data_IF_220417362983
#
_entry.id   IF_220417362983
#
_cell.length_a   1.000
_cell.length_b   1.000
_cell.length_c   1.000
_cell.angle_alpha   90.00
_cell.angle_beta   90.00
_cell.angle_gamma   90.00
#
_symmetry.space_group_name_H-M   'P 1'
#
loop_
_entity.id
_entity.type
_entity.pdbx_description
1 polymer ?
#
# COMPACT_ATOMS: atom_id res chain seq x y z
N UNK A 1 -65.27 10.99 -63.14
CA UNK A 1 -65.04 10.10 -61.74
C UNK A 1 -65.46 10.95 -60.30
N UNK A 2 -66.16 10.20 -60.21
CA UNK A 2 -66.39 10.87 -58.70
C UNK A 2 -65.55 11.52 -57.65
N UNK A 3 -66.68 13.23 -57.15
CA UNK A 3 -67.69 13.47 -56.84
C UNK A 3 -67.72 13.18 -55.24
N UNK A 4 -67.84 14.09 -54.10
CA UNK A 4 -68.59 14.02 -53.00
C UNK A 4 -67.82 14.27 -51.95
N UNK A 5 -67.45 15.50 -51.39
CA UNK A 5 -68.96 16.39 -50.38
C UNK A 5 -68.67 15.69 -48.84
N UNK A 6 -68.47 16.47 -48.06
CA UNK A 6 -68.78 17.19 -47.14
C UNK A 6 -69.78 16.68 -46.12
N UNK A 7 -69.70 18.27 -44.72
CA UNK A 7 -70.30 18.26 -43.28
C UNK A 7 -69.04 17.83 -42.08
N UNK A 8 -68.93 18.59 -41.43
CA UNK A 8 -69.39 19.22 -40.27
C UNK A 8 -70.18 18.60 -39.30
N UNK A 9 -70.43 18.61 -37.78
CA UNK A 9 -70.12 19.87 -36.49
C UNK A 9 -69.74 19.55 -35.43
N UNK A 10 -69.52 20.42 -34.19
CA UNK A 10 -68.85 19.76 -32.79
C UNK A 10 -69.58 19.40 -31.82
N UNK A 11 -69.04 19.03 -30.87
CA UNK A 11 -69.76 18.85 -29.57
C UNK A 11 -68.60 18.89 -28.17
N UNK A 12 -68.96 20.16 -27.57
CA UNK A 12 -68.46 20.07 -25.90
C UNK A 12 -69.45 19.50 -24.79
N UNK A 13 -68.85 19.20 -24.22
CA UNK A 13 -68.86 19.18 -22.67
C UNK A 13 -68.46 18.27 -21.69
N UNK A 14 -67.47 19.07 -20.65
CA UNK A 14 -67.74 19.23 -19.15
C UNK A 14 -68.23 18.13 -18.69
N UNK A 15 -68.28 17.42 -17.41
CA UNK A 15 -67.17 17.97 -16.75
C UNK A 15 -67.36 16.79 -15.64
N UNK A 16 -66.49 16.36 -14.82
CA UNK A 16 -66.40 16.38 -12.95
C UNK A 16 -67.25 15.42 -12.71
N UNK A 17 -67.14 13.88 -11.72
CA UNK A 17 -67.73 13.43 -10.79
C UNK A 17 -66.70 12.17 -10.11
N UNK A 18 -66.76 12.20 -8.97
CA UNK A 18 -66.45 11.23 -8.27
C UNK A 18 -66.48 10.00 -7.70
N UNK A 19 -65.74 8.93 -7.41
CA UNK A 19 -65.32 8.54 -6.38
C UNK A 19 -65.04 6.66 -6.78
N UNK A 20 -64.00 6.42 -5.74
CA UNK A 20 -63.81 5.75 -4.96
C UNK A 20 -63.24 4.32 -5.61
N UNK A 21 -62.22 3.62 -5.24
CA UNK A 21 -61.21 2.39 -4.50
C UNK A 21 -61.57 0.98 -6.00
N UNK A 22 -60.49 0.85 -6.75
CA UNK A 22 -60.29 -0.70 -7.18
C UNK A 22 -59.10 -1.10 -6.76
N UNK A 23 -58.47 -1.21 -5.14
CA UNK A 23 -56.94 -2.28 -5.54
C UNK A 23 -57.19 -2.89 -6.74
N UNK A 24 -55.51 -2.50 -7.12
CA UNK A 24 -55.35 -3.69 -8.29
C UNK A 24 -53.30 -3.53 -8.31
N UNK A 25 -52.83 -4.64 -7.60
CA UNK A 25 -51.59 -5.03 -7.39
C UNK A 25 -50.57 -4.50 -8.87
N UNK A 26 -49.95 -3.54 -8.74
CA UNK A 26 -49.09 -3.56 -9.67
C UNK A 26 -47.81 -3.56 -9.17
N UNK A 27 -47.29 -5.06 -9.24
CA UNK A 27 -45.88 -5.65 -9.01
C UNK A 27 -44.82 -4.65 -9.67
N UNK A 28 -44.17 -3.62 -8.90
CA UNK A 28 -43.07 -3.15 -9.30
C UNK A 28 -41.89 -4.25 -9.48
N UNK A 29 -41.41 -4.85 -10.24
CA UNK A 29 -40.37 -5.44 -10.68
C UNK A 29 -39.15 -4.78 -10.33
N UNK A 30 -38.85 -5.04 -9.34
CA UNK A 30 -37.52 -5.11 -8.33
C UNK A 30 -36.46 -5.55 -9.75
N UNK A 31 -35.87 -4.73 -10.44
CA UNK A 31 -35.18 -5.21 -11.63
C UNK A 31 -34.00 -5.83 -10.80
N UNK A 32 -33.84 -6.51 -10.33
CA UNK A 32 -32.64 -7.40 -9.67
C UNK A 32 -31.59 -7.10 -10.75
N UNK A 33 -30.70 -5.69 -10.75
CA UNK A 33 -29.86 -5.74 -10.92
C UNK A 33 -28.63 -6.66 -10.13
N UNK A 34 -27.88 -7.56 -10.77
CA UNK A 34 -26.85 -8.40 -9.98
C UNK A 34 -26.28 -6.63 -9.85
N UNK A 35 -26.54 -6.19 -8.79
CA UNK A 35 -25.13 -5.25 -8.59
C UNK A 35 -23.97 -4.74 -8.58
N UNK A 36 -23.70 -4.28 -9.55
CA UNK A 36 -21.80 -4.77 -9.86
C UNK A 36 -21.17 -3.87 -8.47
N UNK A 37 -20.40 -5.00 -7.45
CA UNK A 37 -20.51 -4.38 -6.87
C UNK A 37 -19.02 -3.43 -6.38
N UNK A 38 -19.08 -2.41 -5.88
CA UNK A 38 -18.01 -1.27 -5.94
C UNK A 38 -16.64 -1.97 -6.07
N UNK A 39 -15.43 -1.38 -7.08
CA UNK A 39 -14.67 -1.74 -7.40
C UNK A 39 -13.85 -0.63 -6.11
N UNK A 40 -12.77 -1.42 -5.81
CA UNK A 40 -12.16 -1.04 -4.70
C UNK A 40 -10.11 -1.06 -4.72
N UNK A 41 -9.59 0.05 -4.27
CA UNK A 41 -8.35 0.55 -4.54
C UNK A 41 -7.67 0.23 -3.20
N UNK A 42 -7.00 -0.24 -2.78
CA UNK A 42 -5.72 0.22 -1.67
C UNK A 42 -4.57 0.38 -2.06
N UNK A 43 -3.54 0.98 -1.69
CA UNK A 43 -1.99 1.20 -1.54
C UNK A 43 -1.13 1.37 -0.74
N UNK A 44 -0.67 0.58 0.46
CA UNK A 44 -0.04 0.64 1.55
C UNK A 44 0.74 -0.62 1.53
N UNK A 45 1.82 -0.16 3.06
CA UNK A 45 2.42 -1.57 3.40
C UNK A 45 1.60 -2.34 3.87
N UNK A 46 1.91 -3.71 4.34
CA UNK A 46 0.92 -4.73 5.01
C UNK A 46 1.17 -4.78 6.28
N UNK A 47 0.36 -4.48 7.64
CA UNK A 47 0.31 -4.33 8.79
C UNK A 47 -0.67 -5.64 9.45
N UNK A 48 -0.95 -6.62 8.88
CA UNK A 48 -1.15 -8.13 8.94
C UNK A 48 -2.06 -8.93 8.61
N UNK A 49 -2.51 -9.95 9.03
CA UNK A 49 -2.51 -11.49 8.40
C UNK A 49 -3.72 -11.82 9.00
N UNK A 50 -4.40 -12.99 8.04
CA UNK A 50 -5.77 -13.37 8.83
C UNK A 50 -6.86 -13.15 7.65
N UNK A 51 -6.50 -12.96 6.29
CA UNK A 51 -6.88 -12.01 5.15
C UNK A 51 -5.64 -10.86 5.64
N UNK A 52 -4.97 -10.25 4.19
CA UNK A 52 -3.91 -9.11 4.51
C UNK A 52 -5.05 -7.82 5.15
N UNK A 53 -3.87 -7.32 6.15
CA UNK A 53 -4.61 -6.10 6.60
C UNK A 53 -3.89 -4.73 5.94
N UNK A 54 -4.36 -4.08 5.23
CA UNK A 54 -3.75 -3.01 4.17
C UNK A 54 -5.04 -1.85 4.96
N UNK A 55 -4.11 -0.15 5.39
CA UNK A 55 -5.52 0.38 5.55
C UNK A 55 -6.03 0.73 6.59
N UNK A 56 -5.53 -0.22 7.74
CA UNK A 56 -7.01 -0.83 8.18
C UNK A 56 -7.69 -2.05 8.29
N UNK A 57 -7.80 -1.87 6.38
CA UNK A 57 -8.94 -3.13 6.29
C UNK A 57 -8.61 -4.71 6.00
N UNK A 58 -9.02 -4.95 6.25
CA UNK A 58 -9.05 -7.04 6.16
C UNK A 58 -9.37 -7.33 4.63
N UNK A 59 -8.81 -7.52 4.03
CA UNK A 59 -8.82 -8.05 2.41
C UNK A 59 -8.48 -9.61 2.39
N UNK A 60 -9.88 -10.23 2.25
CA UNK A 60 -9.99 -11.44 1.73
C UNK A 60 -8.85 -12.17 0.47
N UNK A 61 -7.69 -12.60 0.92
CA UNK A 61 -6.69 -12.81 -0.18
C UNK A 61 -6.87 -14.50 -1.15
N UNK A 62 -8.04 -15.40 -0.40
CA UNK A 62 -7.79 -16.56 -0.43
C UNK A 62 -8.26 -17.22 -2.02
N UNK A 63 -8.45 -15.96 -2.34
CA UNK A 63 -8.88 -16.40 -4.57
C UNK A 63 -7.72 -15.56 -5.04
N UNK A 64 -6.88 -14.44 -4.50
CA UNK A 64 -6.69 -13.29 -5.10
C UNK A 64 -5.47 -13.73 -5.86
N UNK A 65 -5.31 -13.21 -7.25
CA UNK A 65 -3.93 -13.40 -7.76
C UNK A 65 -3.05 -12.67 -7.13
N UNK A 66 -1.69 -13.25 -6.86
CA UNK A 66 -0.66 -12.47 -6.22
C UNK A 66 0.25 -12.52 -7.38
N UNK A 67 1.08 -11.53 -7.40
CA UNK A 67 2.22 -10.87 -8.38
C UNK A 67 3.09 -10.33 -7.43
N UNK A 68 4.64 -10.52 -7.53
CA UNK A 68 5.50 -9.58 -7.10
C UNK A 68 6.20 -9.18 -8.46
N UNK A 69 6.58 -7.71 -8.45
CA UNK A 69 7.42 -6.99 -9.15
C UNK A 69 8.67 -7.35 -8.95
N UNK A 70 9.35 -8.31 -8.44
CA UNK A 70 10.39 -8.88 -8.59
C UNK A 70 10.61 -9.59 -9.50
N UNK A 71 12.15 -10.04 -9.99
CA UNK A 71 12.22 -11.18 -10.95
C UNK A 71 12.59 -12.21 -10.55
N UNK A 72 11.92 -12.91 -8.99
CA UNK A 72 12.16 -14.00 -7.83
C UNK A 72 11.24 -14.44 -8.36
N UNK A 73 9.76 -14.70 -9.13
CA UNK A 73 8.75 -15.96 -9.50
C UNK A 73 7.86 -16.33 -8.17
N UNK A 74 8.02 -14.88 -7.58
CA UNK A 74 6.82 -15.39 -6.08
C UNK A 74 5.69 -14.81 -6.82
N UNK A 75 4.82 -15.81 -6.69
CA UNK A 75 3.27 -15.40 -6.73
C UNK A 75 2.53 -16.01 -6.03
N UNK A 76 3.01 -16.18 -4.69
CA UNK A 76 1.49 -17.08 -3.89
C UNK A 76 1.52 -16.27 -2.79
N UNK A 77 0.27 -15.97 -2.16
CA UNK A 77 -0.17 -15.17 -1.09
C UNK A 77 0.79 -15.89 0.53
N UNK A 78 1.78 -17.00 0.41
CA UNK A 78 2.38 -17.51 1.18
C UNK A 78 3.67 -16.78 1.58
N UNK A 79 4.08 -16.04 0.57
CA UNK A 79 4.86 -15.25 0.29
C UNK A 79 5.20 -14.04 0.97
N UNK A 80 3.72 -13.05 0.90
CA UNK A 80 3.34 -12.11 1.85
C UNK A 80 3.84 -11.56 2.96
N UNK A 81 4.55 -10.63 3.17
CA UNK A 81 5.03 -10.28 4.90
C UNK A 81 4.74 -9.08 5.12
N UNK A 82 4.77 -8.72 6.91
CA UNK A 82 4.71 -7.47 7.35
C UNK A 82 5.86 -6.66 6.67
N UNK A 83 4.84 -5.06 6.62
CA UNK A 83 5.76 -4.15 5.97
C UNK A 83 6.11 -4.47 4.50
N UNK A 84 5.75 -4.75 3.47
CA UNK A 84 5.78 -5.32 2.31
C UNK A 84 4.57 -4.22 1.93
N UNK A 85 4.91 -3.43 0.65
CA UNK A 85 4.18 -2.70 0.35
C UNK A 85 3.46 -3.32 -0.81
N UNK A 86 1.79 -2.97 -1.07
CA UNK A 86 1.22 -3.78 -2.24
C UNK A 86 -0.01 -2.61 -2.68
N UNK A 87 -0.56 -3.23 -3.50
CA UNK A 87 -1.19 -2.96 -4.56
C UNK A 87 -2.49 -3.76 -4.85
N UNK A 88 -3.59 -3.39 -4.02
CA UNK A 88 -4.69 -4.31 -4.07
C UNK A 88 -5.66 -3.41 -4.91
N UNK A 89 -6.52 -4.57 -6.05
CA UNK A 89 -7.33 -4.13 -6.83
C UNK A 89 -8.34 -5.36 -6.15
N UNK A 90 -9.71 -5.01 -5.47
CA UNK A 90 -10.61 -5.20 -4.87
C UNK A 90 -11.79 -5.23 -4.99
N UNK A 91 -12.65 -5.77 -4.46
CA UNK A 91 -14.33 -5.30 -4.18
C UNK A 91 -14.79 -5.72 -2.82
N UNK A 92 -16.35 -5.46 -2.91
CA UNK A 92 -16.78 -5.30 -1.56
C UNK A 92 -15.97 -4.82 -0.11
N UNK A 93 -15.77 -3.95 -0.44
CA UNK A 93 -14.97 -2.84 0.74
C UNK A 93 -16.68 -2.18 0.96
N UNK A 94 -15.90 -2.95 2.55
CA UNK A 94 -17.32 -1.91 3.88
C UNK A 94 -16.21 -1.66 4.97
N UNK A 95 -16.18 -0.39 5.00
CA UNK A 95 -15.38 0.67 5.41
C UNK A 95 -15.72 0.59 7.22
N UNK A 96 -16.96 0.62 7.38
CA UNK A 96 -17.72 0.41 8.57
C UNK A 96 -17.43 -1.24 9.44
N UNK A 97 -17.31 -2.39 8.48
CA UNK A 97 -16.85 -3.38 9.29
C UNK A 97 -14.63 -3.70 8.82
N UNK A 98 -14.23 -3.03 8.30
CA UNK A 98 -12.96 -2.74 7.94
C UNK A 98 -12.89 -4.08 7.33
N UNK A 99 -13.66 -4.64 5.96
CA UNK A 99 -13.22 -5.78 5.49
C UNK A 99 -13.48 -5.58 3.89
N UNK A 100 -12.99 -6.13 3.04
CA UNK A 100 -12.94 -6.74 1.38
C UNK A 100 -12.48 -7.49 0.64
N UNK A 101 -12.53 -8.11 -0.51
CA UNK A 101 -12.25 -9.60 -0.97
C UNK A 101 -11.45 -8.65 -2.14
N UNK A 102 -9.83 -9.13 -2.01
CA UNK A 102 -8.75 -9.13 -2.96
C UNK A 102 -8.95 -9.89 -3.99
N UNK A 103 -9.14 -9.31 -5.64
CA UNK A 103 -9.09 -10.07 -6.77
C UNK A 103 -7.57 -9.98 -7.13
N UNK A 104 -7.12 -9.02 -7.22
CA UNK A 104 -5.45 -8.84 -7.65
C UNK A 104 -4.47 -8.47 -6.67
N UNK A 105 -3.20 -8.75 -6.20
CA UNK A 105 -2.35 -7.87 -5.05
C UNK A 105 -1.10 -8.00 -5.85
N UNK A 106 -0.72 -7.21 -6.00
CA UNK A 106 0.66 -6.10 -6.81
C UNK A 106 1.26 -6.30 -5.47
N UNK A 107 2.70 -6.96 -5.47
CA UNK A 107 3.64 -6.23 -4.44
C UNK A 107 4.82 -5.69 -5.04
N UNK A 108 5.15 -4.81 -4.48
CA UNK A 108 6.06 -3.74 -5.25
C UNK A 108 7.41 -3.03 -4.37
N UNK A 109 8.32 -3.55 -4.42
CA UNK A 109 9.56 -2.48 -3.75
C UNK A 109 9.78 -1.61 -4.99
N UNK A 110 10.19 -0.18 -3.90
CA UNK A 110 10.74 0.82 -3.89
C UNK A 110 12.58 0.75 -4.76
N UNK A 111 13.31 -0.01 -4.19
CA UNK A 111 14.10 -0.18 -4.46
C UNK A 111 14.94 -1.56 -3.89
N UNK A 112 15.89 -2.32 -5.47
CA UNK A 112 16.57 -3.20 -5.09
C UNK A 112 18.13 -3.11 -5.89
N UNK A 113 18.84 -3.18 -4.97
CA UNK A 113 20.45 -3.22 -5.25
C UNK A 113 21.46 -3.23 -4.35
N UNK A 114 22.77 -3.25 -4.28
CA UNK A 114 23.41 -2.90 -3.36
C UNK A 114 23.26 -1.69 -2.70
N UNK A 115 24.00 -1.74 -1.29
CA UNK A 115 23.75 -0.44 -0.04
C UNK A 115 25.44 0.11 -0.77
N UNK A 116 25.41 1.52 -0.86
CA UNK A 116 26.65 2.22 -0.85
C UNK A 116 27.80 2.60 0.19
N UNK A 117 25.62 3.02 1.13
CA UNK A 117 26.57 3.25 2.90
C UNK A 117 25.51 3.19 3.68
N UNK A 118 25.78 2.94 4.73
CA UNK A 118 25.10 2.81 6.00
C UNK A 118 25.47 3.15 7.08
N UNK A 119 24.63 4.36 7.80
CA UNK A 119 24.74 4.58 9.39
C UNK A 119 24.01 4.73 10.25
N UNK A 120 23.88 3.33 10.73
CA UNK A 120 23.19 2.70 11.45
C UNK A 120 22.72 4.06 13.07
N UNK A 121 23.51 4.53 13.97
CA UNK A 121 22.90 5.98 14.67
C UNK A 121 22.12 6.63 14.22
N UNK A 122 22.01 6.94 12.86
CA UNK A 122 21.08 8.33 12.36
C UNK A 122 19.85 7.31 11.48
N UNK A 123 19.47 5.89 11.28
CA UNK A 123 19.00 5.20 10.88
C UNK A 123 18.79 5.61 9.10
N UNK A 124 19.80 5.45 8.57
CA UNK A 124 20.23 5.52 7.35
C UNK A 124 21.19 4.79 6.50
N UNK A 125 20.10 4.51 5.39
CA UNK A 125 20.96 3.55 4.54
C UNK A 125 21.27 4.16 3.01
N UNK A 126 21.95 3.95 1.96
CA UNK A 126 22.06 4.04 1.00
C UNK A 126 21.78 3.55 -0.21
N UNK A 127 21.41 3.21 -1.06
CA UNK A 127 20.50 2.10 -1.83
C UNK A 127 20.51 2.56 -3.35
N UNK A 128 21.88 2.18 -4.28
CA UNK A 128 21.63 2.66 -5.75
C UNK A 128 21.20 4.28 -5.45
N UNK A 129 22.19 5.08 -4.60
CA UNK A 129 21.95 6.71 -4.39
C UNK A 129 21.52 7.13 -4.05
N UNK A 130 19.87 6.31 -3.65
CA UNK A 130 18.78 6.49 -2.96
C UNK A 130 18.95 6.81 -1.23
N UNK A 131 18.50 7.80 -0.61
CA UNK A 131 18.63 7.84 1.38
C UNK A 131 17.27 6.71 1.29
N UNK A 132 17.24 6.19 2.09
CA UNK A 132 16.90 5.56 2.79
C UNK A 132 16.64 5.75 4.34
N UNK A 133 15.44 5.74 4.66
CA UNK A 133 15.18 6.51 6.44
C UNK A 133 14.99 4.72 7.37
N UNK A 134 15.16 4.60 7.82
CA UNK A 134 15.01 3.05 8.72
C UNK A 134 14.53 3.56 9.98
N UNK A 135 13.07 3.28 10.12
CA UNK A 135 12.64 3.77 11.20
C UNK A 135 12.43 2.49 11.93
N UNK A 136 11.76 2.61 13.44
CA UNK A 136 11.69 1.80 14.57
C UNK A 136 10.35 0.72 13.71
N UNK A 137 9.47 1.42 12.74
CA UNK A 137 8.64 0.51 11.93
C UNK A 137 8.69 -0.55 11.26
N UNK A 138 10.13 -0.05 10.81
CA UNK A 138 11.02 -0.73 9.78
C UNK A 138 11.05 -2.54 10.32
N UNK A 139 10.03 -2.90 9.03
CA UNK A 139 10.51 -4.88 9.66
C UNK A 139 11.61 -5.57 8.60
N UNK A 140 12.40 -5.72 9.40
CA UNK A 140 13.83 -6.61 8.94
C UNK A 140 13.08 -8.50 8.30
N UNK A 141 13.46 -8.56 7.45
CA UNK A 141 13.84 -10.31 7.06
C UNK A 141 14.63 -10.66 8.12
N UNK A 142 14.21 -11.66 8.90
CA UNK A 142 14.89 -12.39 9.79
C UNK A 142 16.57 -12.84 9.50
N UNK A 143 17.27 -13.36 7.91
CA UNK A 143 18.38 -13.62 7.63
C UNK A 143 19.14 -12.11 8.01
N UNK A 144 18.68 -10.84 8.44
CA UNK A 144 19.20 -9.55 8.85
C UNK A 144 19.30 -9.61 10.67
N UNK A 145 20.05 -10.65 11.30
CA UNK A 145 19.65 -10.67 12.59
C UNK A 145 20.33 -8.93 13.13
N UNK A 146 19.93 -8.53 13.90
CA UNK A 146 19.81 -7.53 14.32
C UNK A 146 20.13 -5.81 13.48
N UNK A 147 19.13 -6.52 13.03
CA UNK A 147 18.20 -5.26 11.89
C UNK A 147 19.19 -4.64 11.18
N UNK A 148 19.04 -3.21 11.05
CA UNK A 148 20.05 -2.15 10.19
C UNK A 148 21.57 -2.88 10.66
N UNK A 149 21.56 -2.98 11.69
CA UNK A 149 23.58 -3.56 12.05
C UNK A 149 24.27 -4.73 11.05
N UNK A 150 22.86 -5.62 11.04
CA UNK A 150 23.34 -6.49 10.00
C UNK A 150 23.70 -5.78 8.29
N UNK A 151 23.43 -5.23 8.03
CA UNK A 151 23.46 -4.31 6.33
C UNK A 151 24.69 -3.74 6.54
N UNK A 152 25.77 -4.37 5.89
CA UNK A 152 26.98 -3.95 5.37
C UNK A 152 26.95 -3.34 3.77
N UNK A 153 28.16 -2.50 3.96
CA UNK A 153 28.22 -1.82 2.28
C UNK A 153 28.26 -2.99 1.21
N UNK A 154 27.93 -3.16 -0.04
CA UNK A 154 27.91 -3.97 -0.62
C UNK A 154 27.06 -4.99 -0.37
N UNK A 155 26.06 -4.96 0.74
CA UNK A 155 24.99 -5.84 0.55
C UNK A 155 23.69 -5.42 -0.69
N UNK A 156 23.11 -6.68 -0.92
CA UNK A 156 22.52 -6.51 -1.90
C UNK A 156 21.24 -6.76 -1.20
N UNK A 157 20.06 -5.80 -0.93
CA UNK A 157 18.68 -5.33 0.01
C UNK A 157 17.75 -5.08 -1.52
N UNK A 158 16.00 -5.54 -1.16
CA UNK A 158 15.08 -4.71 -1.16
C UNK A 158 14.37 -4.67 -0.32
N UNK A 159 14.06 -3.03 -0.85
CA UNK A 159 13.67 -1.90 0.23
C UNK A 159 12.20 -2.13 -0.35
N UNK A 160 10.93 -2.06 0.02
CA UNK A 160 9.92 -1.63 0.78
C UNK A 160 9.57 -0.34 1.12
N UNK A 161 9.29 0.73 0.60
CA UNK A 161 8.80 1.88 1.48
C UNK A 161 8.06 2.96 0.65
N UNK A 162 7.61 3.68 1.69
CA UNK A 162 6.82 5.32 1.15
C UNK A 162 8.09 6.13 0.62
N UNK A 163 7.93 6.84 -0.77
CA UNK A 163 8.59 7.67 -1.18
C UNK A 163 8.30 8.79 -0.79
N UNK A 164 9.42 9.73 -0.38
CA UNK A 164 9.07 11.48 -0.34
C UNK A 164 9.49 12.14 -1.30
N UNK A 165 8.71 12.32 -2.43
CA UNK A 165 8.95 13.45 -3.34
C UNK A 165 9.40 14.69 -3.33
N UNK A 166 9.39 15.32 -2.04
CA UNK A 166 9.71 16.67 -1.66
C UNK A 166 11.42 16.51 -0.65
N UNK A 167 11.72 15.47 -0.37
CA UNK A 167 12.96 15.26 0.01
C UNK A 167 13.76 14.14 -0.58
N UNK A 168 13.32 13.50 -1.19
CA UNK A 168 13.74 12.67 -2.34
C UNK A 168 14.10 11.06 -1.41
N UNK A 169 13.93 10.97 0.09
CA UNK A 169 13.90 10.23 0.60
C UNK A 169 13.11 8.78 0.57
N UNK A 170 13.27 7.86 0.88
CA UNK A 170 12.53 6.27 1.07
C UNK A 170 12.21 6.09 2.59
N UNK A 171 11.47 6.06 3.08
CA UNK A 171 10.90 5.64 4.51
C UNK A 171 10.47 4.24 4.38
N UNK A 172 11.69 3.09 5.13
CA UNK A 172 11.48 1.47 4.93
C UNK A 172 10.26 1.14 5.63
N UNK A 173 9.43 0.69 5.07
CA UNK A 173 8.24 -0.19 5.63
C UNK A 173 9.10 -1.58 5.99
N UNK A 174 9.95 -2.32 5.11
CA UNK A 174 10.33 -3.40 5.14
C UNK A 174 11.48 -3.65 4.23
N UNK A 175 12.87 -4.07 5.11
CA UNK A 175 13.91 -4.63 4.26
C UNK A 175 14.03 -6.37 4.13
N UNK A 176 14.55 -6.46 3.20
CA UNK A 176 14.91 -7.61 2.73
C UNK A 176 16.28 -8.38 2.09
N UNK A 177 17.27 -8.93 2.52
CA UNK A 177 18.64 -9.37 1.75
C UNK A 177 18.28 -9.94 0.24
N UNK A 178 18.97 -9.79 -0.69
CA UNK A 178 18.29 -10.28 -1.97
C UNK A 178 20.26 -10.33 -2.40
N UNK A 179 20.91 -11.28 -1.79
CA UNK A 179 22.32 -11.39 -2.56
C UNK A 179 22.40 -12.27 -3.95
N UNK A 180 20.99 -12.55 -4.65
CA UNK A 180 21.37 -13.03 -6.09
C UNK A 180 20.31 -12.65 -6.79
N UNK A 181 20.09 -11.37 -6.95
CA UNK A 181 19.33 -10.09 -7.77
C UNK A 181 20.16 -9.93 -9.00
N UNK A 182 19.28 -10.40 -9.86
CA UNK A 182 19.50 -10.72 -11.77
C UNK A 182 19.63 -9.35 -12.10
N UNK A 183 18.72 -8.83 -11.38
CA UNK A 183 18.96 -6.90 -12.25
C UNK A 183 18.71 -5.83 -10.40
N UNK A 184 18.92 -5.04 -10.70
CA UNK A 184 18.78 -3.64 -9.80
C UNK A 184 17.52 -2.84 -10.41
N UNK A 185 16.54 -2.39 -9.42
CA UNK A 185 15.35 -1.85 -9.76
C UNK A 185 15.48 -0.70 -8.69
N UNK A 186 14.95 1.12 -9.19
CA UNK A 186 15.21 1.89 -8.22
C UNK A 186 13.58 2.63 -9.05
N UNK A 187 12.47 3.39 -8.59
CA UNK A 187 11.68 4.18 -8.56
C UNK A 187 11.97 5.26 -7.87
N UNK A 188 12.12 6.18 -8.40
CA UNK A 188 12.39 7.68 -8.31
C UNK A 188 12.12 8.92 -9.62
N UNK A 189 12.00 10.22 -8.79
CA UNK A 189 12.16 11.07 -9.54
C UNK A 189 13.20 11.30 -10.69
N UNK A 190 12.86 12.06 -12.04
CA UNK A 190 14.10 11.57 -12.85
C UNK A 190 14.67 13.70 -12.86
N UNK A 191 16.22 13.30 -12.40
CA UNK A 191 16.06 15.01 -12.80
C UNK A 191 17.78 15.20 -14.19
N UNK A 192 18.10 16.20 -14.25
CA UNK A 192 19.04 15.93 -15.47
C UNK A 192 19.17 15.39 -16.40
N UNK A 193 18.31 15.30 -17.44
CA UNK A 193 17.83 14.42 -18.39
C UNK A 193 18.40 15.26 -19.39
N UNK A 194 19.63 14.60 -20.07
CA UNK A 194 20.63 15.28 -21.50
C UNK A 194 19.80 14.38 -22.11
N UNK A 195 19.38 14.54 -23.26
CA UNK A 195 19.19 13.56 -24.10
C UNK A 195 20.34 13.12 -25.62
N UNK A 196 21.16 14.12 -25.56
CA UNK A 196 22.50 13.90 -26.21
C UNK A 196 23.59 13.43 -25.14
N UNK A 197 23.36 13.26 -23.88
CA UNK A 197 24.27 12.76 -23.62
C UNK A 197 23.88 10.73 -23.16
N UNK A 198 22.19 10.87 -23.18
CA UNK A 198 21.49 9.79 -22.85
C UNK A 198 21.59 9.49 -21.86
N UNK A 199 21.86 10.67 -20.79
CA UNK A 199 22.00 10.11 -19.35
C UNK A 199 20.81 11.06 -18.36
N UNK A 200 20.19 10.15 -17.24
CA UNK A 200 19.30 11.12 -16.75
C UNK A 200 19.84 11.04 -15.05
N UNK A 201 19.62 11.25 -14.12
CA UNK A 201 19.42 11.28 -12.55
C UNK A 201 18.45 10.39 -12.10
N UNK A 202 18.61 9.78 -10.81
CA UNK A 202 17.04 9.30 -9.70
C UNK A 202 18.28 9.42 -8.30
N UNK A 203 17.85 10.47 -7.38
CA UNK A 203 18.90 10.71 -6.49
C UNK A 203 20.37 11.38 -7.02
N UNK A 204 21.06 10.54 -6.04
CA UNK A 204 22.57 10.75 -6.29
C UNK A 204 23.48 9.97 -7.53
N UNK A 205 22.82 9.02 -7.78
CA UNK A 205 22.94 8.19 -9.42
C UNK A 205 22.55 8.52 -10.47
N UNK A 206 23.69 8.18 -11.45
CA UNK A 206 23.05 8.29 -12.93
C UNK A 206 22.88 7.14 -13.74
N UNK A 207 22.19 7.39 -14.46
CA UNK A 207 21.69 6.21 -14.84
C UNK A 207 21.84 6.50 -16.61
N UNK A 208 21.78 6.14 -17.33
CA UNK A 208 22.12 5.78 -19.07
C UNK A 208 21.71 4.48 -19.74
N UNK A 209 20.66 4.92 -21.25
CA UNK A 209 19.68 4.33 -21.77
C UNK A 209 21.17 4.20 -23.31
N UNK A 210 20.46 3.15 -23.96
CA UNK A 210 20.97 2.57 -25.19
C UNK A 210 20.33 3.68 -26.49
N UNK A 211 20.86 3.74 -27.74
CA UNK A 211 20.49 4.40 -28.40
C UNK A 211 19.11 4.25 -29.04
N UNK A 212 18.43 4.58 -29.11
CA UNK A 212 16.91 4.82 -29.63
C UNK A 212 16.38 3.36 -28.55
N UNK A 213 16.46 3.67 -27.49
CA UNK A 213 15.96 3.12 -26.21
C UNK A 213 15.68 3.89 -24.74
N UNK A 214 15.08 5.31 -25.50
CA UNK A 214 14.96 6.36 -24.09
C UNK A 214 13.68 5.68 -23.70
N UNK A 215 14.24 5.58 -21.89
CA UNK A 215 12.68 5.50 -21.51
C UNK A 215 11.29 6.60 -21.77
N UNK A 216 10.33 5.58 -22.36
CA UNK A 216 8.69 6.62 -22.54
C UNK A 216 8.32 7.37 -21.46
N UNK A 217 8.15 8.64 -21.92
CA UNK A 217 7.79 9.73 -20.44
C UNK A 217 9.00 10.43 -19.95
N UNK A 218 10.27 9.81 -20.43
CA UNK A 218 11.60 10.23 -19.83
C UNK A 218 11.57 12.03 -19.62
N UNK A 219 11.26 12.60 -18.45
CA UNK A 219 11.16 14.34 -18.53
C UNK A 219 11.85 14.70 -16.94
N UNK A 220 12.48 15.76 -17.03
CA UNK A 220 12.82 15.92 -15.52
C UNK A 220 11.46 16.43 -14.78
N UNK A 221 11.35 15.90 -13.40
CA UNK A 221 10.22 15.99 -12.81
C UNK A 221 9.57 14.53 -12.78
N UNK A 222 9.50 13.95 -13.70
CA UNK A 222 8.81 12.22 -13.20
C UNK A 222 8.60 11.44 -12.75
N UNK A 223 8.00 10.90 -11.91
CA UNK A 223 8.13 9.98 -11.55
C UNK A 223 8.60 8.31 -12.24
N UNK A 224 9.62 7.49 -12.22
CA UNK A 224 10.12 6.39 -13.04
C UNK A 224 10.25 5.59 -12.51
N UNK A 225 9.71 4.03 -12.49
CA UNK A 225 10.72 2.95 -12.03
C UNK A 225 11.50 2.30 -13.34
N UNK A 226 12.35 2.12 -13.07
CA UNK A 226 14.04 1.38 -14.14
C UNK A 226 14.50 0.36 -13.51
N UNK A 227 14.37 -0.68 -14.51
CA UNK A 227 15.43 -1.83 -14.32
C UNK A 227 16.52 -1.74 -14.92
N UNK A 228 17.99 -2.09 -14.08
CA UNK A 228 19.15 -1.74 -14.66
C UNK A 228 20.39 -3.39 -14.07
N UNK A 229 21.10 -3.15 -15.08
CA UNK A 229 21.98 -4.59 -14.87
C UNK A 229 22.64 -4.57 -13.24
N UNK A 230 23.72 -5.81 -13.33
CA UNK A 230 23.92 -5.57 -11.65
C UNK A 230 25.12 -5.14 -11.70
N UNK A 231 25.67 -4.18 -12.95
CA UNK A 231 27.06 -3.86 -13.18
C UNK A 231 26.64 -2.75 -13.97
N UNK A 232 27.82 -1.16 -12.99
CA UNK A 232 27.57 -0.39 -14.15
C UNK A 232 28.46 0.10 -15.25
N UNK A 233 28.27 0.93 -16.26
CA UNK A 233 29.48 1.30 -17.95
C UNK A 233 30.33 1.59 -17.22
N UNK A 234 31.33 1.26 -18.20
CA UNK A 234 32.96 2.12 -17.77
C UNK A 234 33.08 3.86 -17.49
N UNK A 235 31.48 4.45 -17.30
CA UNK A 235 31.69 5.45 -16.70
C UNK A 235 30.83 5.70 -15.38
N UNK A 236 30.69 4.39 -14.87
CA UNK A 236 29.91 4.28 -13.44
C UNK A 236 28.51 4.87 -13.69
N UNK A 237 27.79 4.95 -15.27
CA UNK A 237 26.73 4.33 -14.90
C UNK A 237 25.77 4.03 -14.63
N UNK A 238 24.40 3.38 -14.18
CA UNK A 238 23.50 2.42 -14.37
C UNK A 238 23.15 2.19 -15.67
N UNK A 239 22.95 1.38 -16.45
CA UNK A 239 22.36 0.81 -17.80
C UNK A 239 21.12 0.16 -17.59
N UNK A 240 20.10 1.67 -18.16
CA UNK A 240 18.40 1.19 -18.10
C UNK A 240 18.27 -0.19 -18.96
N UNK A 241 17.63 -1.07 -18.63
CA UNK A 241 17.41 -2.46 -19.44
C UNK A 241 15.92 -2.48 -19.34
N UNK A 242 14.98 -1.61 -18.91
CA UNK A 242 13.58 -1.63 -18.69
C UNK A 242 12.79 -0.11 -17.66
N UNK A 243 11.75 0.52 -18.69
CA UNK A 243 11.51 1.41 -17.48
C UNK A 243 10.20 1.54 -17.56
N UNK A 244 9.25 2.20 -16.08
CA UNK A 244 8.06 2.21 -16.72
C UNK A 244 7.32 3.23 -15.99
N UNK A 245 6.33 4.23 -16.18
CA UNK A 245 6.08 5.03 -15.69
C UNK A 245 4.61 4.79 -15.94
N UNK A 246 3.74 3.84 -15.99
CA UNK A 246 2.66 3.45 -15.82
C UNK A 246 1.91 3.94 -14.21
N UNK A 247 0.84 4.34 -14.64
CA UNK A 247 -0.16 4.91 -13.00
C UNK A 247 -1.42 3.63 -12.78
N UNK A 248 -1.80 2.86 -12.37
CA UNK A 248 -3.23 3.01 -12.26
C UNK A 248 -4.10 3.81 -12.93
N UNK A 249 -5.19 3.40 -13.62
CA UNK A 249 -5.89 4.08 -13.99
C UNK A 249 -7.31 3.78 -13.51
N UNK A 250 -7.45 4.20 -12.42
CA UNK A 250 -8.80 4.02 -11.62
C UNK A 250 -9.85 4.95 -12.21
N UNK A 251 -11.03 3.72 -12.54
CA UNK A 251 -12.29 4.19 -13.02
C UNK A 251 -12.91 5.08 -12.08
N UNK A 252 -14.39 6.01 -12.57
CA UNK A 252 -15.42 6.44 -11.86
C UNK A 252 -16.17 5.49 -10.95
N UNK A 253 -16.18 6.00 -9.82
CA UNK A 253 -16.82 5.46 -8.97
C UNK A 253 -16.40 4.18 -7.47
N UNK A 254 -14.93 4.17 -7.73
CA UNK A 254 -14.07 3.51 -7.01
C UNK A 254 -13.52 3.44 -6.37
N UNK A 255 -13.99 2.86 -5.07
CA UNK A 255 -13.54 3.46 -3.81
C UNK A 255 -11.98 3.04 -3.77
N UNK A 256 -11.23 4.21 -3.17
CA UNK A 256 -9.65 4.48 -2.69
C UNK A 256 -9.61 4.59 -1.64
N UNK A 257 -8.23 3.96 -1.33
CA UNK A 257 -7.13 3.81 0.29
C UNK A 257 -5.87 3.92 -0.76
N UNK A 258 -5.30 5.34 -0.11
CA UNK A 258 -4.30 5.30 -0.52
C UNK A 258 -3.17 6.11 0.86
N UNK A 259 -2.31 5.70 0.92
CA UNK A 259 -0.90 5.74 2.23
C UNK A 259 0.08 6.48 1.41
N UNK A 260 0.47 7.38 1.29
CA UNK A 260 1.72 7.74 0.36
C UNK A 260 1.64 9.59 1.33
N UNK A 261 2.52 10.06 0.68
CA UNK A 261 3.32 11.52 0.96
C UNK A 261 2.91 12.51 -0.12
N UNK A 262 2.28 13.42 0.65
CA UNK A 262 1.71 14.58 -0.39
C UNK A 262 2.77 15.57 -1.02
N UNK A 263 2.68 15.40 -2.15
CA UNK A 263 3.67 15.82 -3.13
C UNK A 263 3.13 16.87 -3.84
N UNK A 264 2.16 17.57 -3.83
CA UNK A 264 1.77 18.67 -4.43
C UNK A 264 0.91 19.38 -3.19
N UNK A 265 0.73 20.19 -2.69
CA UNK A 265 -0.58 21.04 -2.31
C UNK A 265 -0.84 22.38 -2.61
N UNK A 266 -1.99 22.80 -2.84
CA UNK A 266 -2.43 23.72 -3.49
C UNK A 266 -3.53 24.24 -2.04
N UNK A 267 -4.42 23.27 -1.53
CA UNK A 267 -5.21 23.28 -0.63
C UNK A 267 -5.63 21.92 -0.29
N UNK A 268 -6.80 22.24 0.91
CA UNK A 268 -7.33 20.86 0.73
C UNK A 268 -8.25 20.41 -0.27
N UNK A 269 -8.26 21.15 -0.90
CA UNK A 269 -9.33 20.32 -2.27
C UNK A 269 -8.67 20.03 -3.17
N UNK A 270 -7.48 20.22 -3.28
CA UNK A 270 -6.40 20.23 -4.20
C UNK A 270 -4.99 19.78 -3.94
N UNK A 271 -4.71 18.94 -3.83
CA UNK A 271 -3.00 18.28 -3.46
C UNK A 271 -2.81 16.71 -3.89
N UNK A 272 -1.94 16.03 -4.39
CA UNK A 272 -1.19 15.01 -4.83
C UNK A 272 -0.74 13.89 -3.81
N UNK A 273 -0.96 12.59 -3.99
CA UNK A 273 -0.81 11.53 -3.30
C UNK A 273 -0.16 10.27 -4.14
N UNK A 274 1.15 9.57 -4.39
CA UNK A 274 1.24 8.51 -5.10
C UNK A 274 0.81 9.08 -6.64
N UNK A 275 0.61 10.44 -6.83
CA UNK A 275 0.60 10.49 -8.94
C UNK A 275 -1.19 10.59 -8.67
N UNK A 276 -1.97 10.58 -7.89
CA UNK A 276 -3.53 10.41 -7.69
C UNK A 276 -3.74 12.54 -7.37
N UNK A 277 -4.48 12.87 -8.31
CA UNK A 277 -5.14 14.18 -7.37
C UNK A 277 -6.11 13.80 -6.30
N UNK A 278 -6.16 14.86 -5.43
CA UNK A 278 -6.58 14.16 -4.16
C UNK A 278 -8.17 15.95 -3.83
N UNK A 279 -8.87 15.80 -3.63
CA UNK A 279 -10.22 16.79 -3.27
C UNK A 279 -10.26 16.35 -1.53
N UNK A 280 -9.64 17.10 -1.36
CA UNK A 280 -10.24 16.64 0.60
C UNK A 280 -11.02 17.45 1.27
N UNK A 281 -11.44 18.47 0.29
CA UNK A 281 -12.67 19.68 0.73
C UNK A 281 -13.56 19.42 2.33
N UNK A 282 -14.52 18.19 2.05
CA UNK A 282 -14.97 17.52 2.93
C UNK A 282 -14.45 16.89 3.54
N UNK A 283 -13.02 16.25 3.76
CA UNK A 283 -12.86 15.33 4.32
C UNK A 283 -12.83 15.26 5.82
N UNK A 284 -13.14 14.64 6.81
CA UNK A 284 -12.01 14.35 8.02
C UNK A 284 -11.43 14.26 8.06
N UNK A 285 -10.08 15.34 8.64
CA UNK A 285 -9.36 14.92 9.06
C UNK A 285 -8.52 14.73 10.10
N UNK A 286 -7.60 13.77 10.27
CA UNK A 286 -7.57 13.16 11.75
C UNK A 286 -6.18 12.98 11.26
N UNK A 287 -5.28 13.33 13.23
CA UNK A 287 -5.79 13.79 14.06
C UNK A 287 -6.78 15.09 13.97
N UNK A 288 -7.56 15.47 15.11
CA UNK A 288 -8.00 16.96 14.29
C UNK A 288 -7.15 17.91 14.38
N UNK A 289 -7.11 19.09 14.11
CA UNK A 289 -6.23 20.07 14.04
C UNK A 289 -4.97 19.32 12.99
N UNK A 290 -5.01 18.40 12.79
CA UNK A 290 -3.30 18.39 11.79
C UNK A 290 -3.60 19.16 10.74
N UNK A 291 -2.65 19.62 10.00
CA UNK A 291 -2.22 20.26 8.88
C UNK A 291 -1.82 19.24 7.66
N UNK A 292 -2.20 19.79 6.34
CA UNK A 292 -1.75 19.15 5.14
C UNK A 292 -1.28 20.13 4.79
N UNK A 293 -0.04 19.58 4.18
CA UNK A 293 1.27 20.60 3.25
C UNK A 293 2.03 19.21 2.64
N UNK A 294 2.59 19.74 1.54
CA UNK A 294 3.56 19.11 0.94
C UNK A 294 4.34 18.61 2.09
N UNK A 295 4.73 16.61 1.31
CA UNK A 295 6.05 16.36 2.32
C UNK A 295 5.56 15.57 3.68
N UNK A 296 4.15 15.87 3.86
CA UNK A 296 2.97 15.46 4.94
C UNK A 296 2.83 13.92 4.77
N UNK A 297 3.05 12.82 5.20
CA UNK A 297 2.33 11.43 5.49
C UNK A 297 1.47 11.44 5.53
N UNK A 298 0.37 10.99 4.49
CA UNK A 298 -0.88 10.97 5.03
C UNK A 298 -1.89 9.38 4.55
N UNK A 299 -2.69 8.81 4.92
CA UNK A 299 -3.85 7.89 4.13
C UNK A 299 -4.58 9.08 3.67
N UNK A 300 -5.33 8.75 2.40
CA UNK A 300 -6.24 9.05 2.27
C UNK A 300 -7.35 8.11 1.42
N UNK A 301 -8.87 8.33 2.19
CA UNK A 301 -9.87 7.08 1.60
C UNK A 301 -11.20 8.20 1.00
N UNK A 302 -11.41 7.91 0.11
CA UNK A 302 -12.41 8.44 -0.89
C UNK A 302 -12.91 7.38 -1.83
N UNK A 303 -13.81 7.71 -2.87
CA UNK A 303 -14.29 7.83 -4.09
C UNK A 303 -14.25 8.47 -5.10
N UNK A 304 -13.44 7.75 -6.47
CA UNK A 304 -12.90 8.35 -7.51
C UNK A 304 -13.93 9.01 -8.41
N UNK A 305 -14.16 10.51 -8.64
CA UNK A 305 -15.04 11.07 -9.66
C UNK A 305 -13.99 11.56 -10.56
N UNK A 306 -14.39 11.52 -11.99
CA UNK A 306 -13.73 12.23 -13.05
C UNK A 306 -12.48 11.94 -13.02
N UNK A 307 -11.52 11.30 -12.21
CA UNK A 307 -10.23 11.10 -12.53
C UNK A 307 -9.36 11.76 -11.19
N UNK A 308 -10.39 12.39 -9.94
CA UNK A 308 -9.94 12.47 -8.87
C UNK A 308 -10.34 11.92 -7.54
N UNK A 309 -10.06 11.95 -6.37
CA UNK A 309 -10.25 11.10 -5.57
C UNK A 309 -10.46 12.08 -4.53
N UNK A 310 -12.41 12.33 -4.67
CA UNK A 310 -12.71 13.07 -2.95
C UNK A 310 -12.83 11.93 -2.24
N UNK A 311 -11.93 12.91 -1.00
CA UNK A 311 -11.81 12.08 -0.10
C UNK A 311 -12.87 12.26 1.09
N UNK A 312 -13.11 11.39 1.60
CA UNK A 312 -14.18 12.04 2.76
C UNK A 312 -13.30 11.44 4.05
N UNK A 313 -11.98 11.21 4.25
CA UNK A 313 -11.54 10.57 5.60
C UNK A 313 -9.67 10.99 4.88
N UNK A 314 -8.89 11.68 5.62
CA UNK A 314 -7.69 12.23 5.67
C UNK A 314 -7.25 12.12 7.22
N UNK A 315 -5.94 11.07 6.88
CA UNK A 315 -5.34 10.51 8.44
C UNK A 315 -3.99 11.36 8.00
N UNK A 316 -3.41 12.26 9.08
CA UNK A 316 -1.84 12.08 9.40
C UNK A 316 -1.31 11.62 9.99
N UNK A 317 -0.43 10.73 9.17
CA UNK A 317 0.61 9.26 9.59
C UNK A 317 1.60 9.96 10.25
N UNK A 318 1.83 10.07 11.61
CA UNK A 318 2.99 10.46 12.45
C UNK A 318 3.98 10.19 12.14
N UNK A 319 5.06 10.91 11.82
CA UNK A 319 6.96 11.11 11.45
C UNK A 319 7.09 10.00 12.44
N UNK A 320 7.76 8.74 11.99
CA UNK A 320 8.54 8.20 12.66
C UNK A 320 9.60 8.16 12.94
N UNK A 321 10.12 8.13 14.15
CA UNK A 321 11.83 8.84 14.71
C UNK A 321 12.48 7.68 14.19
N UNK A 322 13.88 8.20 13.68
CA UNK A 322 14.77 7.23 13.59
C UNK A 322 15.47 7.20 14.20
N UNK A 323 15.96 5.84 14.59
CA UNK A 323 17.15 5.15 15.76
C UNK A 323 16.14 5.24 16.64
N UNK A 324 15.98 3.60 17.54
CA UNK A 324 15.71 3.71 18.64
C UNK A 324 15.57 4.32 20.28
N UNK A 325 16.19 5.47 19.93
CA UNK A 325 16.20 6.30 21.52
C UNK A 325 15.03 7.73 21.30
N UNK A 326 13.68 7.40 22.15
CA UNK A 326 13.35 8.81 22.73
C UNK A 326 11.92 7.71 23.54
N UNK A 327 12.40 7.50 24.93
CA UNK A 327 11.88 7.49 25.97
C UNK A 327 11.04 9.01 26.35
N UNK A 328 10.02 8.89 25.91
CA UNK A 328 8.62 9.93 26.11
C UNK A 328 7.50 9.39 26.48
N UNK A 329 7.30 8.81 28.06
CA UNK A 329 5.91 8.90 28.48
C UNK A 329 5.02 9.64 28.17
N UNK A 330 4.40 10.17 27.24
CA UNK A 330 3.64 10.79 27.30
C UNK A 330 2.33 10.21 25.99
N UNK A 331 1.21 9.60 26.98
CA UNK A 331 0.25 8.85 26.14
C UNK A 331 -0.09 9.11 24.81
N UNK A 332 0.22 8.81 23.52
CA UNK A 332 -0.96 8.20 23.05
C UNK A 332 -0.05 7.17 21.70
N UNK A 333 0.25 6.00 22.37
CA UNK A 333 1.28 4.99 21.69
C UNK A 333 0.64 4.43 20.43
N UNK A 334 0.88 5.07 19.44
CA UNK A 334 0.26 4.62 18.10
C UNK A 334 1.65 3.86 17.22
N UNK A 335 2.42 3.53 17.74
CA UNK A 335 2.63 2.41 17.27
C UNK A 335 2.33 1.05 16.68
N UNK A 336 2.42 1.21 15.39
CA UNK A 336 1.38 0.38 14.56
C UNK A 336 1.59 -1.15 15.05
N UNK A 337 0.70 -1.45 15.58
CA UNK A 337 0.36 -2.72 16.06
C UNK A 337 -0.28 -3.76 14.95
N UNK A 338 0.52 -4.68 14.84
CA UNK A 338 0.27 -5.62 14.05
C UNK A 338 -0.92 -6.88 14.67
N UNK A 339 -1.72 -7.29 13.66
CA UNK A 339 -2.13 -8.38 13.79
C UNK A 339 -1.98 -9.52 12.76
N UNK A 340 -2.09 -10.46 13.66
CA UNK A 340 -1.87 -12.00 12.90
C UNK A 340 -2.42 -13.07 13.43
N UNK A 341 -3.24 -13.47 12.51
CA UNK A 341 -4.20 -14.83 12.11
C UNK A 341 -3.39 -15.92 11.69
N UNK A 342 -2.76 -16.90 12.65
CA UNK A 342 -1.78 -17.69 11.57
C UNK A 342 -2.25 -19.21 12.40
N UNK A 343 -2.05 -19.85 11.88
CA UNK A 343 -1.38 -21.36 12.15
C UNK A 343 0.12 -21.43 13.22
N UNK A 344 0.40 -21.52 14.26
CA UNK A 344 1.76 -21.76 14.68
C UNK A 344 2.71 -23.22 14.16
N UNK A 345 3.43 -22.74 13.98
CA UNK A 345 4.39 -23.84 13.56
C UNK A 345 5.74 -24.28 13.92
N UNK A 346 6.16 -23.88 14.48
CA UNK A 346 7.02 -23.92 15.76
C UNK A 346 6.57 -23.50 16.77
N UNK A 347 7.56 -23.93 17.82
CA UNK A 347 7.49 -23.02 19.61
C UNK A 347 8.65 -23.30 20.38
N UNK A 348 9.39 -22.14 20.37
CA UNK A 348 10.56 -22.47 21.47
C UNK A 348 10.42 -21.85 22.73
N UNK A 349 9.97 -23.02 23.46
CA UNK A 349 9.30 -22.74 25.05
C UNK A 349 10.61 -21.65 25.86
N UNK A 350 11.77 -22.47 25.84
CA UNK A 350 13.03 -21.41 26.29
C UNK A 350 13.08 -19.88 25.95
N UNK A 351 12.99 -19.69 24.86
CA UNK A 351 13.37 -18.73 24.32
C UNK A 351 11.72 -17.55 23.91
N UNK A 352 10.75 -18.31 24.57
CA UNK A 352 9.13 -17.68 24.57
C UNK A 352 8.77 -16.86 23.55
N UNK A 353 9.29 -18.02 21.80
CA UNK A 353 8.96 -17.44 20.59
C UNK A 353 8.38 -18.39 19.83
N UNK A 354 7.22 -18.18 19.07
CA UNK A 354 6.59 -19.25 18.35
C UNK A 354 6.99 -18.17 16.69
N UNK A 355 6.76 -19.24 15.87
CA UNK A 355 6.57 -19.09 14.33
C UNK A 355 5.41 -19.28 13.75
N UNK A 356 4.88 -18.33 12.97
CA UNK A 356 3.97 -18.43 11.68
C UNK A 356 3.87 -18.16 10.50
N UNK A 357 3.98 -17.88 9.73
CA UNK A 357 3.52 -17.67 7.99
C UNK A 357 4.34 -18.57 7.40
N UNK A 358 4.30 -19.72 7.51
CA UNK A 358 5.69 -20.77 6.65
C UNK A 358 6.79 -20.37 6.62
N UNK A 359 6.72 -20.00 8.22
CA UNK A 359 8.36 -20.25 8.84
C UNK A 359 8.90 -18.65 9.04
N UNK A 360 8.14 -17.79 8.44
CA UNK A 360 8.78 -16.42 8.10
C UNK A 360 8.34 -15.20 9.36
N UNK A 361 7.32 -15.68 9.92
CA UNK A 361 7.17 -14.46 11.30
C UNK A 361 7.55 -14.59 12.75
N UNK A 362 8.52 -14.57 12.78
CA UNK A 362 8.78 -14.86 14.79
C UNK A 362 7.72 -13.76 15.03
N UNK A 363 7.59 -14.47 16.40
CA UNK A 363 6.64 -14.00 17.41
C UNK A 363 6.99 -13.87 18.64
N UNK A 364 7.32 -13.43 19.93
CA UNK A 364 7.60 -13.27 21.23
C UNK A 364 6.73 -12.87 22.14
N UNK A 365 6.20 -13.75 22.96
CA UNK A 365 5.22 -13.84 23.45
C UNK A 365 5.34 -13.77 25.47
N UNK A 366 6.59 -13.50 25.64
CA UNK A 366 7.02 -13.46 27.10
C UNK A 366 6.39 -12.68 27.85
N UNK A 367 5.53 -11.61 27.60
CA UNK A 367 5.15 -10.14 27.69
C UNK A 367 3.59 -10.48 27.26
N UNK A 368 2.97 -11.26 26.34
CA UNK A 368 1.74 -11.63 26.05
C UNK A 368 0.80 -11.77 27.02
N UNK A 369 -0.21 -11.04 26.96
CA UNK A 369 -1.82 -11.70 27.90
C UNK A 369 -2.30 -12.71 26.47
N UNK A 370 -3.20 -13.67 27.13
CA UNK A 370 -3.53 -14.42 26.76
C UNK A 370 -5.29 -14.95 26.99
N UNK A 371 -5.74 -14.91 25.88
CA UNK A 371 -7.16 -14.72 25.61
C UNK A 371 -7.85 -16.39 25.18
N UNK A 372 -8.96 -16.73 25.39
CA UNK A 372 -9.19 -18.07 25.41
C UNK A 372 -8.67 -19.49 25.24
N UNK A 373 -7.27 -19.17 26.46
CA UNK A 373 -6.33 -20.66 26.30
C UNK A 373 -5.24 -19.36 27.07
N UNK A 374 -4.14 -20.52 27.06
CA UNK A 374 -2.70 -19.87 27.87
C UNK A 374 -1.30 -20.26 26.98
N UNK A 375 -0.27 -19.74 27.56
CA UNK A 375 0.23 -20.50 27.14
C UNK A 375 1.00 -21.34 26.59
N UNK A 376 0.37 -22.71 27.28
CA UNK A 376 0.70 -24.31 27.23
C UNK A 376 -0.02 -24.95 26.19
N UNK A 377 -0.90 -23.56 25.56
CA UNK A 377 -1.71 -24.04 24.40
C UNK A 377 -0.90 -23.51 23.08
N UNK A 378 -0.01 -22.77 23.17
CA UNK A 378 1.03 -22.63 22.26
C UNK A 378 1.55 -23.80 21.88
N UNK A 379 1.31 -24.69 20.52
CA UNK A 379 1.39 -25.83 20.25
C UNK A 379 1.50 -26.02 18.51
N UNK A 380 2.32 -26.25 17.84
CA UNK A 380 2.66 -26.60 16.54
C UNK A 380 0.87 -27.05 16.07
N UNK A 381 0.24 -26.40 14.88
CA UNK A 381 -1.61 -26.56 14.63
C UNK A 381 -2.28 -25.70 15.12
N UNK A 382 -1.77 -25.00 16.19
CA UNK A 382 -3.09 -23.78 17.00
C UNK A 382 -3.15 -22.94 16.38
N UNK A 383 -4.77 -22.37 16.67
CA UNK A 383 -4.56 -20.94 15.49
C UNK A 383 -4.83 -20.10 16.20
N UNK A 384 -3.98 -19.07 16.05
CA UNK A 384 -3.92 -18.29 17.16
C UNK A 384 -3.72 -16.46 16.56
N UNK A 385 -4.55 -15.69 16.80
CA UNK A 385 -4.59 -13.97 16.49
C UNK A 385 -3.58 -13.35 17.40
N UNK A 386 -3.00 -12.94 16.97
CA UNK A 386 -1.14 -11.99 17.53
C UNK A 386 -1.96 -10.99 17.20
N UNK A 387 -1.95 -9.97 18.51
CA UNK A 387 -1.54 -8.49 18.46
C UNK A 387 -0.37 -8.51 19.06
N UNK A 388 0.89 -7.24 18.24
CA UNK A 388 1.79 -6.63 19.26
C UNK A 388 2.72 -5.39 17.94
N UNK A 389 3.36 -5.39 18.46
CA UNK A 389 4.34 -4.68 17.98
C UNK A 389 6.02 -5.23 17.04
N UNK A 390 6.19 -4.36 15.85
CA UNK A 390 7.86 -5.33 15.65
C UNK A 390 8.85 -4.90 16.80
N UNK A 391 10.05 -5.21 17.01
CA UNK A 391 11.01 -5.54 18.03
C UNK A 391 12.02 -4.27 17.48
N UNK A 392 12.30 -3.37 18.23
CA UNK A 392 13.55 -2.44 18.00
C UNK A 392 14.34 -2.51 16.53
N UNK A 393 14.82 -4.12 16.62
CA UNK A 393 15.88 -4.30 15.80
C UNK A 393 14.86 -5.01 14.25
N UNK A 394 13.44 -4.95 14.57
CA UNK A 394 12.55 -5.24 13.42
C UNK A 394 12.22 -6.52 12.61
N UNK A 395 12.83 -7.50 13.54
CA UNK A 395 12.91 -9.00 13.24
C UNK A 395 12.09 -9.60 13.92
N UNK A 396 11.10 -9.25 15.13
CA UNK A 396 10.50 -10.24 15.68
C UNK A 396 8.99 -9.18 16.09
N UNK A 397 7.71 -10.05 16.04
CA UNK A 397 6.92 -9.32 16.79
C UNK A 397 6.60 -9.67 18.26
N UNK A 398 6.64 -8.59 19.00
CA UNK A 398 6.52 -8.49 20.43
C UNK A 398 5.15 -8.79 20.55
N UNK A 399 4.16 -9.79 21.04
CA UNK A 399 3.26 -9.90 21.52
C UNK A 399 2.32 -9.48 22.33
N UNK A 400 2.19 -8.22 22.58
CA UNK A 400 0.50 -7.67 23.49
C UNK A 400 -0.31 -8.68 24.16
N UNK A 401 -0.96 -9.00 22.60
CA UNK A 401 -2.01 -10.06 23.26
C UNK A 401 -2.31 -11.19 22.33
N UNK A 402 -2.20 -12.61 22.94
CA UNK A 402 -2.21 -13.97 22.03
C UNK A 402 -4.29 -14.58 22.28
N UNK A 403 -4.59 -14.49 21.27
CA UNK A 403 -6.28 -15.30 21.15
C UNK A 403 -6.16 -16.44 20.68
N UNK A 404 -5.89 -17.57 21.37
CA UNK A 404 -6.76 -18.42 20.71
C UNK A 404 -8.16 -18.53 19.76
N UNK A 405 -8.14 -19.81 19.00
CA UNK A 405 -9.32 -19.58 18.14
C UNK A 405 -9.69 -21.50 18.50
N UNK A 406 -10.97 -21.90 18.25
CA UNK A 406 -11.56 -23.23 17.95
C UNK A 406 -11.02 -24.30 17.25
#
# INVERSE_FOLDING_TARGET
MNRLRGRAWPLALMGVGACLVAACGGGGVEGGGTGAEPPAYANGPISGFGSIIVGGVRYDDSVATVRFDDDTGRNNSSDLRLGMVVTIDGKNLDRTLGTGVANSVVVSSELLGPVSATAVATGELTVLGQAVKVTTSTVFDDRLVGGHSAITVGSVVEVYAVYDPTTGAYTASRIEPKSMASSYTVRGVVSANNTAQRTFRIGTATFTYAAGAAPTGLADGVLIRVKVGTSKDGNGYWVVSASDTSRPKLGDGVEVDVEGVIASYSSNANFSVNGITVNGSSAVISPSGATLAAGVRIEAEGKMSGGVLVASKVEVKKRESPGGDDDDGGGDDSSKEYEIKSTVQSVDTAAKTFVVKAGLQKVNYAQASFKDGTAADLKVGAKVEVKGRISSDGTVVNASEIKFDD
#
